data_IF_506196558080
#
_entry.id   IF_506196558080
#
_cell.length_a   1.000
_cell.length_b   1.000
_cell.length_c   1.000
_cell.angle_alpha   90.00
_cell.angle_beta   90.00
_cell.angle_gamma   90.00
#
_symmetry.space_group_name_H-M   'P 1'
#
loop_
_entity.id
_entity.type
_entity.pdbx_description
1 polymer ?
#
# COMPACT_ATOMS: atom_id res chain seq x y z
N UNK A 1 7.35 -8.05 7.95
CA UNK A 1 6.79 -6.65 7.69
C UNK A 1 7.93 -6.02 7.08
N UNK A 2 7.86 -5.32 5.81
CA UNK A 2 8.93 -4.31 5.32
C UNK A 2 9.28 -3.49 5.54
N UNK A 3 10.31 -3.31 6.31
CA UNK A 3 10.46 -2.04 7.83
C UNK A 3 11.03 -1.04 6.92
N UNK A 4 10.01 -0.08 7.31
CA UNK A 4 10.33 1.42 6.86
C UNK A 4 11.19 2.39 7.62
N UNK A 5 11.29 3.60 6.93
CA UNK A 5 12.40 4.38 7.30
C UNK A 5 12.72 3.71 9.42
N UNK A 6 13.91 3.74 9.14
CA UNK A 6 14.43 2.96 10.46
C UNK A 6 15.19 4.13 11.40
N UNK A 7 15.94 4.96 10.73
CA UNK A 7 17.10 5.76 11.36
C UNK A 7 16.57 6.97 11.07
N UNK A 8 17.31 7.97 12.42
CA UNK A 8 16.35 9.45 12.00
C UNK A 8 16.90 9.93 10.29
N UNK A 9 17.78 9.44 10.16
CA UNK A 9 18.65 9.90 8.34
C UNK A 9 17.58 9.43 7.31
N UNK A 10 16.72 8.00 7.07
CA UNK A 10 15.78 7.66 6.82
C UNK A 10 14.98 8.49 6.40
N UNK A 11 14.42 9.18 8.08
CA UNK A 11 13.40 9.86 8.03
C UNK A 11 13.59 11.32 7.45
N UNK A 12 14.86 11.73 7.37
CA UNK A 12 14.74 12.88 6.61
C UNK A 12 14.89 13.30 5.10
N UNK A 13 15.25 11.94 4.86
CA UNK A 13 15.50 11.54 3.16
C UNK A 13 14.62 11.36 3.20
N UNK A 14 13.43 10.58 3.22
CA UNK A 14 12.45 10.34 2.58
C UNK A 14 11.41 11.52 2.78
N UNK A 15 11.08 12.52 3.88
CA UNK A 15 10.67 13.52 4.18
C UNK A 15 10.83 14.80 3.02
N UNK A 16 12.74 14.91 2.67
CA UNK A 16 12.89 15.71 1.59
C UNK A 16 12.84 15.52 0.50
N UNK A 17 12.51 14.32 0.29
CA UNK A 17 12.34 13.51 -1.32
C UNK A 17 10.90 13.66 -1.42
N UNK A 18 10.14 13.74 -0.87
CA UNK A 18 8.36 13.67 -0.82
C UNK A 18 7.98 15.49 -0.66
N UNK A 19 8.83 16.13 0.16
CA UNK A 19 8.58 17.50 0.24
C UNK A 19 9.19 18.29 -1.43
N UNK A 20 9.58 17.45 -2.08
CA UNK A 20 10.24 18.33 -2.88
C UNK A 20 11.02 19.60 -2.89
N UNK A 21 11.08 20.66 -4.52
CA UNK A 21 11.81 21.62 -4.16
C UNK A 21 11.13 23.05 -4.42
N UNK A 22 9.82 22.83 -3.66
CA UNK A 22 8.15 24.17 -3.36
C UNK A 22 8.51 24.29 -2.39
N UNK A 23 9.78 25.02 -1.58
CA UNK A 23 9.87 25.30 -0.54
C UNK A 23 11.53 26.47 -0.37
N UNK A 24 11.15 26.83 0.62
CA UNK A 24 13.10 27.32 0.94
C UNK A 24 13.21 27.34 1.84
N UNK A 25 12.70 25.98 2.73
CA UNK A 25 13.53 25.81 4.27
C UNK A 25 15.02 24.93 4.16
N UNK A 26 15.80 25.65 4.62
CA UNK A 26 16.90 24.98 4.30
C UNK A 26 17.24 23.39 5.14
N UNK A 27 17.99 22.59 4.79
CA UNK A 27 18.22 20.89 4.80
C UNK A 27 18.82 20.50 6.48
N UNK A 28 19.90 21.76 7.37
CA UNK A 28 20.87 21.61 7.93
C UNK A 28 21.50 20.95 8.05
N UNK A 29 22.30 20.63 9.13
CA UNK A 29 23.51 19.36 8.78
C UNK A 29 23.40 18.20 8.77
N UNK A 30 22.67 17.58 7.41
CA UNK A 30 22.93 16.34 7.26
C UNK A 30 22.94 16.19 5.81
N UNK A 31 23.48 14.93 5.17
CA UNK A 31 24.03 14.33 3.78
C UNK A 31 22.77 13.95 3.51
N UNK A 32 22.29 14.28 2.36
CA UNK A 32 21.26 13.60 1.79
C UNK A 32 21.89 11.91 1.25
N UNK A 33 20.91 11.01 1.53
CA UNK A 33 21.44 9.67 0.64
C UNK A 33 22.34 9.20 1.60
N UNK A 34 23.56 9.71 2.25
CA UNK A 34 24.64 8.93 2.32
C UNK A 34 24.50 7.65 3.08
N UNK A 35 23.74 7.01 3.55
CA UNK A 35 23.75 5.83 3.77
C UNK A 35 22.46 4.83 2.85
N UNK A 36 22.37 5.36 1.56
CA UNK A 36 21.79 4.59 0.70
C UNK A 36 22.75 4.32 -0.86
N UNK A 37 23.95 4.57 -0.91
CA UNK A 37 24.65 4.09 -1.65
C UNK A 37 25.14 2.61 -1.59
N UNK A 38 24.77 2.01 -0.04
CA UNK A 38 24.89 0.50 0.00
C UNK A 38 23.34 -0.41 -0.28
N UNK A 39 22.41 0.17 -0.85
CA UNK A 39 21.43 -0.80 -0.98
C UNK A 39 20.64 -0.23 -2.15
N UNK A 40 21.19 -1.06 -3.18
CA UNK A 40 20.42 -1.32 -4.67
C UNK A 40 19.60 -2.40 -4.17
N UNK A 41 18.18 -2.52 -3.46
CA UNK A 41 17.13 -3.35 -3.87
C UNK A 41 15.75 -2.42 -3.75
N UNK A 42 14.94 -1.99 -4.77
CA UNK A 42 14.27 -1.87 -5.10
C UNK A 42 13.23 -2.42 -5.83
N UNK A 43 13.77 -2.90 -6.93
CA UNK A 43 13.32 -4.07 -7.96
C UNK A 43 12.69 -5.42 -7.96
N UNK A 44 12.98 -5.88 -6.65
CA UNK A 44 13.07 -7.28 -6.42
C UNK A 44 11.96 -7.37 -5.53
N UNK A 45 11.00 -6.09 -5.08
CA UNK A 45 9.35 -5.89 -4.07
C UNK A 45 8.31 -6.45 -4.93
N UNK A 46 8.90 -6.27 -6.42
CA UNK A 46 7.66 -6.21 -7.22
C UNK A 46 6.95 -7.76 -7.64
N UNK A 47 7.67 -8.47 -7.68
CA UNK A 47 7.60 -9.59 -8.34
C UNK A 47 6.34 -10.72 -7.32
N UNK A 48 6.66 -9.97 -6.00
CA UNK A 48 5.70 -10.84 -5.43
C UNK A 48 3.96 -10.66 -5.44
N UNK A 49 3.58 -9.78 -6.02
CA UNK A 49 2.46 -8.66 -6.03
C UNK A 49 1.45 -9.29 -7.25
N UNK A 50 2.07 -10.19 -7.74
CA UNK A 50 1.63 -10.73 -9.13
C UNK A 50 -0.18 -11.37 -8.52
N UNK A 51 0.53 -12.25 -7.47
CA UNK A 51 -1.00 -13.01 -6.89
C UNK A 51 -1.46 -12.13 -5.50
N UNK A 52 -2.54 -12.43 -5.11
CA UNK A 52 -3.05 -11.68 -3.45
C UNK A 52 -2.40 -12.83 -2.66
N UNK A 53 -2.44 -11.74 -1.56
CA UNK A 53 -2.10 -12.48 -0.41
C UNK A 53 -3.26 -12.92 0.98
N UNK A 54 -3.67 -12.28 0.66
CA UNK A 54 -4.90 -12.09 1.96
C UNK A 54 -6.18 -13.86 1.66
N UNK A 55 -6.61 -14.33 2.20
CA UNK A 55 -7.29 -15.79 2.30
C UNK A 55 -8.98 -14.87 1.45
N UNK A 56 -9.44 -14.07 2.09
CA UNK A 56 -10.32 -13.63 1.21
C UNK A 56 -10.08 -12.97 -0.29
N UNK A 57 -9.05 -11.99 -0.30
CA UNK A 57 -8.91 -11.49 -1.91
C UNK A 57 -8.56 -12.54 -2.42
N UNK A 58 -7.36 -13.83 -2.23
CA UNK A 58 -7.33 -15.32 -2.86
C UNK A 58 -8.33 -15.67 -3.62
N UNK A 59 -9.53 -15.96 -2.65
CA UNK A 59 -10.88 -16.48 -3.36
C UNK A 59 -11.27 -15.71 -4.10
N UNK A 60 -11.63 -14.49 -4.53
CA UNK A 60 -12.12 -13.64 -5.27
C UNK A 60 -10.78 -13.67 -6.61
N UNK A 61 -9.72 -13.44 -6.42
CA UNK A 61 -9.17 -13.80 -7.58
C UNK A 61 -8.92 -15.27 -8.20
N UNK A 62 -9.09 -16.26 -7.51
CA UNK A 62 -9.42 -17.64 -8.28
C UNK A 62 -10.26 -17.70 -8.69
N UNK A 63 -11.59 -17.51 -8.09
CA UNK A 63 -12.75 -17.26 -8.42
C UNK A 63 -12.95 -16.24 -10.40
N UNK A 64 -12.32 -15.05 -9.80
CA UNK A 64 -12.10 -14.49 -11.13
C UNK A 64 -11.03 -14.87 -12.57
N UNK A 65 -10.14 -15.70 -11.75
CA UNK A 65 -9.40 -16.20 -12.88
C UNK A 65 -10.42 -17.77 -13.68
N UNK A 66 -10.93 -18.38 -13.18
CA UNK A 66 -12.07 -19.62 -13.32
C UNK A 66 -12.86 -19.26 -14.45
N UNK A 67 -13.52 -17.57 -14.00
CA UNK A 67 -14.89 -17.54 -14.54
C UNK A 67 -14.48 -16.91 -16.18
N UNK A 68 -13.04 -16.38 -15.94
CA UNK A 68 -12.75 -14.80 -17.10
C UNK A 68 -11.65 -15.29 -17.80
N UNK A 69 -10.95 -15.91 -16.67
CA UNK A 69 -8.95 -16.24 -17.20
C UNK A 69 -8.36 -14.72 -17.14
N UNK A 70 -7.40 -15.10 -17.69
CA UNK A 70 -6.41 -13.57 -16.84
C UNK A 70 -6.89 -12.21 -18.26
N UNK A 71 -6.72 -11.39 -17.60
CA UNK A 71 -7.73 -9.84 -17.62
C UNK A 71 -7.03 -9.50 -19.31
N UNK A 72 -8.09 -9.03 -20.14
CA UNK A 72 -7.02 -8.78 -21.43
C UNK A 72 -7.93 -7.28 -21.88
N UNK A 73 -8.83 -6.87 -21.49
CA UNK A 73 -9.18 -5.34 -21.02
C UNK A 73 -9.60 -4.69 -19.86
N UNK A 74 -10.44 -3.32 -20.31
CA UNK A 74 -10.41 -2.63 -19.38
C UNK A 74 -11.94 -3.17 -18.29
N UNK A 75 -12.86 -3.82 -18.84
CA UNK A 75 -13.92 -4.59 -18.47
C UNK A 75 -13.42 -5.90 -17.98
N UNK A 76 -12.61 -6.21 -17.97
CA UNK A 76 -12.05 -7.39 -17.20
C UNK A 76 -11.40 -6.84 -15.80
N UNK A 77 -10.85 -5.75 -16.09
CA UNK A 77 -10.54 -4.75 -14.79
C UNK A 77 -11.52 -4.18 -13.67
N UNK A 78 -12.89 -3.83 -14.25
CA UNK A 78 -13.69 -3.48 -13.76
C UNK A 78 -14.42 -4.92 -13.42
N UNK A 79 -14.63 -5.46 -14.25
CA UNK A 79 -15.46 -6.79 -13.54
C UNK A 79 -14.75 -7.49 -12.00
N UNK A 80 -13.01 -7.43 -11.98
CA UNK A 80 -12.46 -7.59 -10.78
C UNK A 80 -12.56 -7.13 -9.82
N UNK A 81 -12.47 -5.88 -10.26
CA UNK A 81 -12.47 -4.15 -9.31
C UNK A 81 -14.34 -4.99 -8.43
N UNK A 82 -15.39 -5.19 -9.31
CA UNK A 82 -16.84 -5.26 -8.55
C UNK A 82 -16.31 -6.80 -7.87
N UNK A 83 -16.12 -7.51 -8.58
CA UNK A 83 -15.99 -8.66 -7.07
C UNK A 83 -15.73 -8.60 -6.25
N UNK A 84 -14.42 -7.79 -6.07
CA UNK A 84 -13.16 -7.48 -4.78
C UNK A 84 -14.42 -6.39 -3.92
N UNK A 85 -15.36 -5.67 -4.37
CA UNK A 85 -16.16 -5.04 -4.26
C UNK A 85 -17.13 -5.73 -3.02
N UNK A 86 -18.05 -6.74 -3.79
CA UNK A 86 -18.85 -7.51 -3.31
C UNK A 86 -18.38 -8.56 -2.08
N UNK A 87 -17.02 -8.57 -2.18
CA UNK A 87 -16.50 -9.32 -0.93
C UNK A 87 -16.22 -8.34 -0.04
N UNK A 88 -15.36 -7.54 -0.01
CA UNK A 88 -15.13 -6.23 0.82
C UNK A 88 -15.69 -5.14 0.62
N UNK A 89 -16.86 -4.59 1.78
CA UNK A 89 -17.76 -3.71 1.43
C UNK A 89 -16.68 -2.10 1.70
N UNK A 90 -15.51 -2.36 1.66
CA UNK A 90 -15.28 -0.92 2.51
C UNK A 90 -14.16 -1.00 1.24
N UNK A 91 -13.81 -1.61 0.08
CA UNK A 91 -13.31 -1.73 -0.90
C UNK A 91 -13.85 -0.48 -1.74
N UNK A 92 -14.23 0.86 -1.76
CA UNK A 92 -14.98 1.90 -2.59
C UNK A 92 -14.23 2.50 -3.70
N UNK A 93 -14.93 3.41 -3.78
CA UNK A 93 -14.66 4.48 -5.02
C UNK A 93 -13.39 5.10 -4.44
N UNK A 94 -12.99 5.22 -3.12
CA UNK A 94 -11.79 5.78 -3.10
C UNK A 94 -10.39 5.15 -3.42
N UNK A 95 -10.70 3.39 -3.00
CA UNK A 95 -9.71 2.15 -3.38
C UNK A 95 -9.39 2.36 -4.92
N UNK A 96 -10.34 2.70 -5.89
CA UNK A 96 -9.97 2.53 -6.83
C UNK A 96 -9.36 3.97 -7.45
N UNK A 97 -9.47 5.43 -6.58
CA UNK A 97 -8.86 6.62 -7.06
C UNK A 97 -7.49 6.22 -6.39
N UNK A 98 -7.30 5.93 -5.22
CA UNK A 98 -5.56 5.29 -5.00
C UNK A 98 -4.85 4.40 -5.84
N UNK A 99 -6.02 2.92 -6.34
CA UNK A 99 -4.89 1.96 -6.99
C UNK A 99 -4.34 2.99 -8.42
N UNK A 100 -5.43 3.63 -9.16
CA UNK A 100 -5.35 5.04 -10.06
C UNK A 100 -4.08 5.54 -10.05
N UNK A 101 -4.14 6.01 -9.15
CA UNK A 101 -2.88 7.14 -8.24
C UNK A 101 -1.50 6.16 -8.20
N UNK A 102 -1.78 5.41 -7.75
CA UNK A 102 -0.65 4.69 -7.52
C UNK A 102 0.27 3.56 -9.09
N UNK A 103 -0.97 3.38 -9.87
CA UNK A 103 -0.34 3.02 -11.14
C UNK A 103 0.36 4.24 -11.89
N UNK A 104 -0.46 5.11 -11.65
CA UNK A 104 0.01 6.27 -12.53
C UNK A 104 1.60 7.11 -11.96
N UNK A 105 1.76 6.77 -10.63
CA UNK A 105 3.04 7.33 -9.74
C UNK A 105 3.73 6.06 -10.52
N UNK A 106 3.68 4.72 -10.91
CA UNK A 106 4.81 4.10 -11.12
C UNK A 106 4.88 4.00 -12.52
N UNK A 107 4.07 4.57 -13.44
CA UNK A 107 4.12 5.11 -14.53
C UNK A 107 5.09 6.15 -15.35
N UNK A 108 5.02 6.84 -13.75
CA UNK A 108 5.78 7.92 -13.66
C UNK A 108 8.01 7.92 -13.35
N UNK A 109 7.87 6.64 -12.69
CA UNK A 109 8.82 6.39 -12.42
C UNK A 109 9.79 6.13 -13.35
N UNK A 110 10.23 7.49 -14.40
CA UNK A 110 11.14 7.31 -15.29
C UNK A 110 12.32 7.48 -14.85
N UNK A 111 13.58 6.90 -15.44
CA UNK A 111 15.09 7.52 -15.52
C UNK A 111 15.19 8.56 -16.33
N UNK A 112 15.51 9.32 -16.36
CA UNK A 112 16.05 10.61 -17.01
C UNK A 112 17.54 9.94 -17.46
N UNK A 113 17.31 10.58 -19.30
CA UNK A 113 18.54 9.99 -20.21
C UNK A 113 19.66 11.17 -19.26
N UNK A 114 20.67 10.43 -19.61
CA UNK A 114 22.55 10.79 -19.14
C UNK A 114 22.50 12.26 -19.76
N UNK A 115 22.05 11.55 -21.05
CA UNK A 115 22.72 13.06 -22.00
C UNK A 115 22.17 14.65 -21.82
N UNK A 116 20.84 14.44 -21.27
CA UNK A 116 19.88 15.70 -20.79
C UNK A 116 21.02 16.60 -19.56
N UNK A 117 21.57 16.04 -19.00
CA UNK A 117 22.32 16.60 -18.05
C UNK A 117 23.70 16.44 -18.41
N UNK A 118 24.82 16.13 -19.26
CA UNK A 118 25.79 16.45 -20.31
C UNK A 118 25.72 17.64 -21.37
N UNK A 119 24.37 18.15 -21.81
CA UNK A 119 24.40 18.73 -22.86
C UNK A 119 23.27 19.79 -22.68
N UNK A 120 23.12 21.55 -22.30
CA UNK A 120 21.87 21.65 -21.94
C UNK A 120 21.25 21.94 -22.88
N UNK A 121 21.37 21.85 -24.32
CA UNK A 121 20.47 21.54 -25.29
C UNK A 121 19.56 20.56 -25.68
N UNK A 122 20.09 19.68 -25.29
CA UNK A 122 19.78 18.13 -24.76
C UNK A 122 18.20 18.10 -24.09
N UNK A 123 17.95 18.73 -23.15
CA UNK A 123 16.88 19.12 -22.50
C UNK A 123 16.28 20.42 -21.93
N UNK A 124 17.59 21.42 -20.97
CA UNK A 124 17.44 22.46 -20.27
C UNK A 124 16.91 23.56 -21.64
N UNK A 125 17.38 24.07 -22.26
CA UNK A 125 17.42 25.27 -23.25
C UNK A 125 15.77 24.93 -23.81
N UNK A 126 15.55 23.38 -24.20
CA UNK A 126 13.87 23.69 -24.67
C UNK A 126 12.85 23.85 -24.41
N UNK A 127 11.66 24.54 -24.96
CA UNK A 127 10.58 24.84 -24.71
C UNK A 127 9.82 24.19 -23.79
N UNK A 128 8.87 24.81 -22.81
CA UNK A 128 8.16 24.11 -22.22
C UNK A 128 7.51 23.16 -22.55
N UNK A 129 6.33 22.96 -23.42
CA UNK A 129 5.76 22.34 -24.32
C UNK A 129 7.42 20.97 -24.51
N UNK A 130 8.08 21.34 -25.09
CA UNK A 130 9.03 19.79 -25.46
C UNK A 130 9.54 19.60 -24.33
N UNK A 131 9.82 20.29 -23.76
CA UNK A 131 9.72 19.58 -22.17
C UNK A 131 9.03 18.27 -21.81
N UNK A 132 7.85 19.02 -21.39
CA UNK A 132 7.04 17.94 -20.89
C UNK A 132 6.56 17.25 -22.32
N UNK A 133 6.78 17.03 -23.58
CA UNK A 133 6.68 15.79 -24.91
C UNK A 133 7.44 14.92 -24.34
N UNK A 134 9.14 15.07 -23.62
CA UNK A 134 9.73 14.57 -23.48
C UNK A 134 9.57 13.43 -22.65
N UNK A 135 9.21 14.12 -21.35
CA UNK A 135 8.65 13.45 -20.01
C UNK A 135 7.81 12.59 -20.60
N UNK A 136 6.36 13.21 -21.31
CA UNK A 136 5.73 12.01 -21.45
C UNK A 136 6.27 11.09 -22.59
N UNK A 137 6.89 11.39 -23.64
CA UNK A 137 7.44 9.91 -23.91
C UNK A 137 8.34 9.09 -23.18
N UNK A 138 9.10 9.19 -22.06
CA UNK A 138 10.04 8.01 -20.70
C UNK A 138 8.45 7.48 -20.48
N UNK A 139 7.32 8.34 -20.17
CA UNK A 139 6.05 7.17 -19.67
C UNK A 139 6.49 6.09 -20.23
N UNK A 140 6.57 5.02 -19.11
CA UNK A 140 6.21 3.42 -19.39
C UNK A 140 4.71 3.18 -19.58
N UNK A 141 4.48 2.21 -20.60
CA UNK A 141 3.29 1.59 -21.13
C UNK A 141 2.33 1.12 -19.60
N UNK A 142 0.99 1.62 -19.33
CA UNK A 142 -0.17 0.93 -18.10
C UNK A 142 0.38 -0.68 -19.04
N UNK A 143 1.00 -1.36 -17.96
CA UNK A 143 0.65 -2.85 -18.35
C UNK A 143 -0.56 -3.36 -18.42
N UNK A 144 -1.21 -4.43 -18.12
CA UNK A 144 -1.83 -5.00 -17.24
C UNK A 144 -1.41 -5.97 -15.89
N UNK A 145 -0.17 -6.37 -16.19
CA UNK A 145 0.30 -7.10 -15.30
C UNK A 145 0.10 -5.70 -13.81
N UNK A 146 0.97 -4.54 -14.62
CA UNK A 146 0.68 -3.48 -13.58
C UNK A 146 -0.78 -2.83 -12.82
N UNK A 147 -1.44 -2.91 -13.66
CA UNK A 147 -2.79 -2.85 -13.35
C UNK A 147 -3.34 -4.00 -12.13
N UNK A 148 -2.91 -5.11 -12.58
CA UNK A 148 -3.33 -6.55 -11.46
C UNK A 148 -2.38 -5.95 -9.98
N UNK A 149 -1.36 -6.42 -10.09
CA UNK A 149 -0.55 -5.45 -8.88
C UNK A 149 -1.02 -4.61 -8.41
N UNK A 150 -0.87 -3.70 -8.81
CA UNK A 150 -1.40 -2.24 -7.71
C UNK A 150 -2.99 -2.70 -7.35
N UNK A 151 -4.10 -3.37 -8.06
CA UNK A 151 -4.98 -3.81 -7.53
C UNK A 151 -5.12 -4.69 -6.32
N UNK A 152 -4.35 -5.52 -6.55
CA UNK A 152 -4.03 -6.87 -6.17
C UNK A 152 -3.41 -6.58 -4.00
N UNK A 153 -1.89 -5.54 -4.47
CA UNK A 153 -1.49 -5.08 -3.44
C UNK A 153 -2.48 -3.94 -2.63
N UNK A 154 -3.23 -3.21 -3.07
CA UNK A 154 -4.43 -2.36 -2.56
C UNK A 154 -5.23 -3.02 -1.77
N UNK A 155 -5.97 -4.32 -2.60
CA UNK A 155 -7.15 -5.32 -2.17
C UNK A 155 -6.58 -5.97 -0.64
N UNK A 156 -5.40 -6.54 -0.80
CA UNK A 156 -4.88 -7.41 0.31
C UNK A 156 -4.41 -5.90 1.40
N UNK A 157 -4.50 -5.06 1.46
CA UNK A 157 -4.24 -4.04 2.53
C UNK A 157 -5.56 -4.03 2.90
N UNK A 158 -6.81 -3.39 2.66
CA UNK A 158 -8.39 -3.57 3.01
C UNK A 158 -8.95 -5.16 3.55
N UNK A 159 -8.53 -6.13 3.15
CA UNK A 159 -9.28 -7.34 3.74
C UNK A 159 -7.87 -7.41 5.06
N UNK A 160 -6.70 -7.37 5.05
CA UNK A 160 -5.98 -7.27 6.26
C UNK A 160 -6.47 -6.49 7.72
N UNK A 161 -6.70 -5.29 7.00
CA UNK A 161 -7.51 -4.61 8.21
C UNK A 161 -9.27 -5.08 8.62
N UNK A 162 -9.69 -5.85 7.67
CA UNK A 162 -11.10 -6.45 7.92
C UNK A 162 -10.90 -7.60 9.63
N UNK A 163 -9.69 -8.56 8.37
CA UNK A 163 -9.68 -9.27 9.46
C UNK A 163 -9.28 -9.28 10.83
N UNK A 164 -7.63 -8.49 11.13
CA UNK A 164 -7.57 -7.46 12.11
C UNK A 164 -8.56 -6.96 12.97
N UNK A 165 -9.58 -6.46 12.72
CA UNK A 165 -10.20 -6.12 13.44
C UNK A 165 -11.14 -6.76 13.89
N UNK A 166 -11.82 -7.60 13.16
CA UNK A 166 -12.69 -8.74 13.52
C UNK A 166 -11.86 -9.54 14.62
N UNK A 167 -10.96 -10.24 14.63
CA UNK A 167 -10.07 -11.43 15.30
C UNK A 167 -9.44 -10.19 16.44
N UNK A 168 -9.26 -8.78 16.86
CA UNK A 168 -9.38 -8.10 17.82
C UNK A 168 -10.65 -8.02 18.86
N UNK A 169 -11.92 -7.42 17.87
CA UNK A 169 -13.29 -7.78 18.52
C UNK A 169 -13.43 -9.07 19.16
N UNK A 170 -13.13 -10.26 18.33
CA UNK A 170 -13.64 -11.66 19.34
C UNK A 170 -13.00 -11.84 20.10
N UNK A 171 -11.23 -11.13 20.34
CA UNK A 171 -10.19 -11.54 21.05
C UNK A 171 -11.04 -10.74 22.51
N UNK A 172 -11.37 -9.42 22.41
CA UNK A 172 -12.25 -8.53 22.93
C UNK A 172 -13.00 -9.45 23.72
N UNK A 173 -14.14 -9.46 23.43
CA UNK A 173 -15.27 -10.00 23.51
C UNK A 173 -14.75 -11.53 24.37
N UNK A 174 -13.79 -12.25 23.92
CA UNK A 174 -13.32 -13.66 24.90
C UNK A 174 -12.64 -13.26 26.29
N UNK A 175 -12.09 -12.23 26.45
CA UNK A 175 -11.44 -11.56 27.13
C UNK A 175 -12.57 -11.12 28.39
N UNK A 176 -13.65 -10.50 27.75
CA UNK A 176 -14.44 -9.81 28.75
C UNK A 176 -15.35 -10.86 29.05
N UNK A 177 -16.16 -11.91 28.21
CA UNK A 177 -16.89 -13.15 28.92
C UNK A 177 -15.82 -14.13 29.90
N UNK A 178 -14.43 -14.54 29.90
CA UNK A 178 -13.65 -14.98 30.99
C UNK A 178 -13.31 -13.88 32.17
N UNK A 179 -13.59 -12.86 32.11
CA UNK A 179 -13.51 -11.81 33.36
C UNK A 179 -15.14 -11.83 34.07
N UNK A 180 -16.16 -12.04 33.43
CA UNK A 180 -17.40 -11.96 33.97
C UNK A 180 -17.74 -13.87 34.53
N UNK A 181 -17.04 -14.69 33.50
CA UNK A 181 -17.30 -15.66 34.40
C UNK A 181 -16.48 -16.03 36.05
N UNK A 182 -15.42 -15.27 35.72
CA UNK A 182 -14.64 -15.63 36.91
C UNK A 182 -15.26 -14.45 38.13
N UNK A 183 -15.43 -13.85 37.34
CA UNK A 183 -16.44 -12.70 38.39
C UNK A 183 -17.83 -13.30 38.97
N UNK A 184 -18.35 -13.98 38.62
CA UNK A 184 -19.65 -14.75 39.01
C UNK A 184 -19.26 -16.13 39.98
N UNK A 185 -17.77 -16.82 39.48
CA UNK A 185 -17.33 -17.85 40.85
C UNK A 185 -16.87 -16.94 41.77
N UNK A 186 -16.39 -15.84 41.52
CA UNK A 186 -16.00 -15.29 43.03
C UNK A 186 -16.83 -14.96 43.94
N UNK A 187 -18.08 -14.52 43.46
CA UNK A 187 -19.23 -13.77 44.08
C UNK A 187 -19.84 -14.91 44.45
N UNK A 188 -19.69 -16.19 43.73
CA UNK A 188 -20.79 -17.20 44.61
C UNK A 188 -19.93 -18.06 45.60
N UNK A 189 -18.45 -17.65 45.52
CA UNK A 189 -17.47 -18.02 46.85
C UNK A 189 -17.91 -16.86 48.11
N UNK A 190 -17.71 -15.85 47.36
CA UNK A 190 -18.22 -14.74 48.62
C UNK A 190 -19.14 -15.03 49.45
N UNK A 191 -20.31 -15.47 48.96
CA UNK A 191 -22.08 -15.76 48.90
C UNK A 191 -22.12 -16.48 50.05
N UNK A 192 -21.41 -17.99 49.36
CA UNK A 192 -20.91 -19.25 50.75
C UNK A 192 -20.12 -18.76 52.13
N UNK A 193 -19.08 -17.89 51.13
CA UNK A 193 -18.42 -17.63 52.75
C UNK A 193 -19.11 -16.26 54.05
N UNK A 194 -20.39 -16.11 53.53
CA UNK A 194 -20.99 -15.13 54.15
C UNK A 194 -20.49 -13.72 53.97
N UNK A 195 -19.44 -13.16 52.99
CA UNK A 195 -18.95 -11.99 52.97
C UNK A 195 -19.60 -11.05 51.92
N UNK A 196 -20.25 -11.70 51.09
CA UNK A 196 -20.82 -11.05 50.18
C UNK A 196 -22.07 -9.63 50.47
N UNK A 197 -21.91 -9.27 51.44
CA UNK A 197 -22.52 -8.28 52.34
C UNK A 197 -21.85 -7.51 53.19
N UNK A 198 -20.63 -7.95 53.50
CA UNK A 198 -19.94 -7.48 54.69
C UNK A 198 -19.18 -6.54 54.49
#
# INVERSE_FOLDING_TARGET
LVDGPQTRDDYIDIFVLLAGKNHKIPLGDHKLYAAQEIQRAVTEAYEEHEKPQEDGLIKVYERYMKENGAPKSMADIGTYLHMIKDAEPRFTGRAIKNVTDAIKMRAMDIELPDDWFEKPEAFMHKSYDDKKAMIEELRGPFSMDMVMQEINRYADSEFRYSDKSDDAAVTKMIRDTRLRDRAVREIEEMKKKGLWNA
#
